data_IF_357885931102
#
_entry.id   IF_357885931102
#
_cell.length_a   1.000
_cell.length_b   1.000
_cell.length_c   1.000
_cell.angle_alpha   90.00
_cell.angle_beta   90.00
_cell.angle_gamma   90.00
#
_symmetry.space_group_name_H-M   'P 1'
#
loop_
_entity.id
_entity.type
_entity.pdbx_description
1 polymer ?
#
# COMPACT_ATOMS: atom_id res chain seq x y z
N UNK A 1 1.05 -2.02 20.84
CA UNK A 1 0.93 -2.90 20.18
C UNK A 1 -0.09 -1.86 18.92
N UNK A 2 0.23 -1.86 17.66
CA UNK A 2 -0.57 -1.33 16.51
C UNK A 2 -2.27 -1.34 17.12
N UNK A 3 -3.12 -0.74 17.08
CA UNK A 3 -4.46 -0.71 17.33
C UNK A 3 -5.45 -1.59 16.22
N UNK A 4 -5.03 -1.42 15.00
CA UNK A 4 -5.69 -2.42 14.07
C UNK A 4 -5.52 -3.84 14.78
N UNK A 5 -4.19 -4.23 14.69
CA UNK A 5 -3.38 -5.79 15.20
C UNK A 5 -4.60 -6.04 16.17
N UNK A 6 -4.49 -5.30 17.53
CA UNK A 6 -5.53 -5.32 18.42
C UNK A 6 -6.96 -5.95 17.95
N UNK A 7 -7.73 -4.69 17.39
CA UNK A 7 -8.83 -4.75 16.80
C UNK A 7 -8.86 -6.43 15.83
N UNK A 8 -8.08 -6.18 14.60
CA UNK A 8 -8.14 -8.15 14.15
C UNK A 8 -8.08 -8.69 14.87
N UNK A 9 -7.20 -9.09 16.08
CA UNK A 9 -7.64 -10.42 17.10
C UNK A 9 -8.89 -10.43 18.03
N UNK A 10 -9.70 -9.21 18.45
CA UNK A 10 -10.48 -9.24 19.15
C UNK A 10 -12.20 -9.29 18.02
N UNK A 11 -12.33 -8.44 16.95
CA UNK A 11 -13.31 -8.57 16.39
C UNK A 11 -13.29 -8.89 15.21
N UNK A 12 -12.49 -8.39 14.66
CA UNK A 12 -12.37 -9.55 12.97
C UNK A 12 -12.08 -10.65 12.91
N UNK A 13 -11.19 -11.30 13.50
CA UNK A 13 -10.97 -12.65 13.15
C UNK A 13 -12.18 -13.76 13.61
N UNK A 14 -12.69 -13.38 14.63
CA UNK A 14 -14.35 -13.86 15.23
C UNK A 14 -15.38 -13.46 14.29
N UNK A 15 -15.80 -12.34 13.93
CA UNK A 15 -16.54 -11.88 12.64
C UNK A 15 -15.86 -12.98 11.44
N UNK A 16 -15.05 -12.92 11.07
CA UNK A 16 -14.85 -13.83 10.03
C UNK A 16 -14.90 -15.26 9.77
N UNK A 17 -14.56 -15.59 10.82
CA UNK A 17 -14.74 -17.14 11.19
C UNK A 17 -16.17 -17.79 11.41
N UNK A 18 -17.24 -16.88 12.05
CA UNK A 18 -18.92 -17.04 12.11
C UNK A 18 -19.11 -16.62 10.53
N UNK A 19 -18.67 -15.77 9.56
CA UNK A 19 -19.43 -15.75 8.34
C UNK A 19 -18.95 -16.37 7.20
N UNK A 20 -17.08 -17.21 7.56
CA UNK A 20 -17.13 -17.68 6.13
C UNK A 20 -17.42 -19.47 7.27
N UNK A 21 -17.39 -19.74 8.19
CA UNK A 21 -17.43 -21.05 8.81
C UNK A 21 -16.39 -21.80 9.09
N UNK A 22 -15.20 -21.06 9.01
CA UNK A 22 -13.92 -21.30 9.26
C UNK A 22 -13.66 -22.64 10.13
N UNK A 23 -12.92 -23.96 9.90
CA UNK A 23 -13.34 -25.21 10.99
C UNK A 23 -11.90 -24.92 11.67
N UNK A 24 -10.85 -23.90 11.64
CA UNK A 24 -9.65 -23.88 12.25
C UNK A 24 -9.97 -22.47 12.27
N UNK A 25 -9.33 -21.52 13.48
CA UNK A 25 -8.50 -20.32 13.47
C UNK A 25 -7.42 -19.98 12.15
N UNK A 26 -6.29 -20.95 11.95
CA UNK A 26 -5.87 -20.96 11.32
C UNK A 26 -5.93 -20.39 9.76
N UNK A 27 -7.04 -20.84 9.51
CA UNK A 27 -7.79 -20.81 7.78
C UNK A 27 -8.23 -19.02 8.45
N UNK A 28 -8.05 -18.27 9.11
CA UNK A 28 -9.06 -16.88 8.92
C UNK A 28 -7.96 -16.00 8.47
N UNK A 29 -8.34 -15.19 7.02
CA UNK A 29 -7.53 -14.40 6.46
C UNK A 29 -7.22 -13.37 7.08
N UNK A 30 -5.71 -13.01 7.03
CA UNK A 30 -4.69 -12.08 7.68
C UNK A 30 -4.05 -11.20 6.32
N UNK A 31 -3.81 -10.00 6.90
CA UNK A 31 -2.74 -9.23 6.20
C UNK A 31 -1.66 -10.16 6.48
N UNK A 32 -0.93 -10.23 5.31
CA UNK A 32 1.12 -10.77 4.99
C UNK A 32 1.21 -9.42 5.07
N UNK A 33 1.55 -8.59 4.25
CA UNK A 33 2.29 -7.36 4.21
C UNK A 33 1.53 -6.36 2.93
N UNK A 34 1.91 -5.21 3.10
CA UNK A 34 1.80 -4.17 2.21
C UNK A 34 3.01 -4.06 1.56
N UNK A 35 2.79 -3.23 0.38
CA UNK A 35 4.05 -2.89 -0.41
C UNK A 35 3.36 -1.24 -1.21
N UNK A 36 4.12 -0.57 -1.03
CA UNK A 36 4.13 0.82 -1.50
C UNK A 36 5.43 1.29 -2.40
N UNK A 37 4.82 1.07 -3.57
CA UNK A 37 6.10 1.35 -4.85
C UNK A 37 5.79 3.03 -5.64
N UNK A 38 6.58 3.28 -5.78
CA UNK A 38 6.60 4.34 -6.76
C UNK A 38 7.54 4.63 -7.87
N UNK A 39 6.85 4.52 -9.37
CA UNK A 39 7.67 4.58 -10.21
C UNK A 39 8.04 5.69 -10.57
N UNK A 40 9.27 6.02 -10.69
CA UNK A 40 10.43 7.13 -11.11
C UNK A 40 10.76 6.63 -12.26
N UNK A 41 9.79 7.15 -13.67
CA UNK A 41 10.17 7.18 -15.25
C UNK A 41 11.59 8.37 -15.52
N UNK A 42 11.47 9.58 -14.65
CA UNK A 42 12.37 10.93 -14.80
C UNK A 42 13.51 10.63 -14.14
N UNK A 43 13.91 9.46 -13.40
CA UNK A 43 14.80 9.19 -12.67
C UNK A 43 16.14 8.52 -14.03
N UNK A 44 15.50 8.46 -15.22
CA UNK A 44 16.23 8.11 -15.97
C UNK A 44 17.67 9.04 -16.49
N UNK A 45 17.05 10.62 -16.32
CA UNK A 45 17.39 11.85 -16.55
C UNK A 45 18.46 12.44 -15.12
N UNK A 46 17.82 12.36 -14.07
CA UNK A 46 18.51 12.30 -13.31
C UNK A 46 18.15 12.08 -11.68
N UNK A 47 19.44 11.15 -11.40
CA UNK A 47 19.87 10.24 -10.59
C UNK A 47 19.35 10.39 -8.96
N UNK A 48 19.34 11.67 -8.95
CA UNK A 48 19.03 12.39 -7.13
C UNK A 48 18.09 12.48 -7.28
N UNK A 49 16.63 12.24 -8.14
CA UNK A 49 15.78 12.13 -7.69
C UNK A 49 15.11 10.62 -7.16
N UNK A 50 15.52 9.68 -7.85
CA UNK A 50 15.65 8.32 -6.49
C UNK A 50 15.77 8.74 -5.43
N UNK A 51 16.81 9.41 -4.56
CA UNK A 51 17.19 9.35 -3.26
C UNK A 51 16.28 10.29 -2.47
N UNK A 52 15.90 11.38 -3.39
CA UNK A 52 14.26 12.31 -2.79
C UNK A 52 13.54 11.44 -2.68
N UNK A 53 12.99 10.73 -3.76
CA UNK A 53 11.85 9.62 -3.14
C UNK A 53 12.32 8.52 -1.97
N UNK A 54 13.38 8.44 -2.38
CA UNK A 54 13.50 6.79 -1.11
C UNK A 54 13.01 7.83 0.36
N UNK A 55 13.61 8.73 0.37
CA UNK A 55 13.52 9.87 1.65
C UNK A 55 12.06 10.07 1.94
N UNK A 56 10.89 10.65 1.02
CA UNK A 56 9.85 10.85 1.21
C UNK A 56 8.99 9.31 1.34
N UNK A 57 9.21 8.22 0.80
CA UNK A 57 8.46 7.21 0.82
C UNK A 57 8.89 6.50 2.12
N UNK A 58 10.28 6.97 2.56
CA UNK A 58 10.97 6.51 4.17
C UNK A 58 10.25 7.34 5.28
N UNK A 59 9.86 8.13 4.93
CA UNK A 59 8.87 9.51 5.96
C UNK A 59 7.65 8.76 6.18
N UNK A 60 6.85 8.75 5.15
CA UNK A 60 6.00 8.17 5.26
C UNK A 60 5.32 6.54 5.64
N UNK A 61 6.46 5.72 5.43
CA UNK A 61 6.32 4.42 5.88
C UNK A 61 6.74 4.38 7.45
N UNK A 62 8.09 5.12 7.72
CA UNK A 62 8.80 4.83 8.95
C UNK A 62 9.74 3.64 8.83
N UNK A 63 9.65 3.11 7.11
CA UNK A 63 10.67 2.33 6.65
C UNK A 63 11.82 3.11 5.63
N UNK A 64 13.20 2.19 6.15
CA UNK A 64 13.86 3.01 4.98
C UNK A 64 13.20 2.27 3.37
N UNK A 65 13.32 2.76 2.17
CA UNK A 65 12.66 2.42 0.96
C UNK A 65 14.26 1.97 0.26
N UNK A 66 13.94 1.28 -0.31
CA UNK A 66 14.90 0.91 -1.29
C UNK A 66 14.39 0.69 -3.17
N UNK A 67 15.72 1.46 -3.49
CA UNK A 67 15.56 1.64 -4.88
C UNK A 67 15.11 0.57 -5.72
N UNK A 68 14.51 0.54 -7.01
CA UNK A 68 14.48 -0.81 -7.75
C UNK A 68 15.13 -0.52 -9.49
N UNK A 69 15.65 -1.67 -9.56
CA UNK A 69 16.30 -1.93 -10.77
C UNK A 69 15.64 -2.24 -12.18
N UNK A 70 16.15 -1.58 -12.84
CA UNK A 70 15.51 -2.51 -14.57
C UNK A 70 15.88 -3.78 -14.63
N UNK A 71 15.13 -4.39 -14.75
CA UNK A 71 15.79 -5.85 -15.50
C UNK A 71 16.48 -6.55 -16.53
N UNK A 72 15.55 -5.79 -17.78
CA UNK A 72 16.15 -5.79 -19.32
C UNK A 72 15.97 -4.34 -19.83
N UNK A 73 17.37 -4.30 -20.48
CA UNK A 73 16.98 -3.27 -21.71
C UNK A 73 16.00 -2.68 -22.45
N UNK A 74 15.53 -2.18 -22.75
CA UNK A 74 14.56 -1.30 -23.40
C UNK A 74 15.11 -0.17 -23.95
N UNK A 75 15.24 0.14 -25.16
CA UNK A 75 15.33 1.36 -26.49
C UNK A 75 14.32 2.06 -26.39
N UNK A 76 13.04 1.92 -26.58
CA UNK A 76 12.21 2.99 -26.77
C UNK A 76 12.18 3.88 -25.34
N UNK A 77 12.25 3.21 -24.36
CA UNK A 77 11.98 4.01 -22.97
C UNK A 77 13.46 4.55 -22.44
N UNK A 78 14.46 4.43 -23.49
CA UNK A 78 15.74 4.97 -23.08
C UNK A 78 16.33 4.25 -21.84
N UNK A 79 16.25 2.91 -21.28
CA UNK A 79 16.19 2.14 -20.11
C UNK A 79 17.47 0.93 -20.51
N UNK A 80 18.31 1.10 -19.40
CA UNK A 80 19.48 0.50 -19.41
C UNK A 80 19.58 -0.85 -18.43
N UNK A 81 19.71 -2.05 -18.34
CA UNK A 81 19.75 -3.18 -17.28
C UNK A 81 20.57 -2.43 -16.22
N UNK A 82 20.21 -3.01 -14.87
CA UNK A 82 20.60 -1.98 -13.88
C UNK A 82 20.68 -0.87 -13.65
N UNK A 83 19.68 -0.10 -14.34
CA UNK A 83 19.10 1.51 -13.90
C UNK A 83 17.59 1.78 -12.75
N UNK A 84 18.34 2.14 -11.84
CA UNK A 84 16.96 2.60 -10.83
C UNK A 84 16.27 3.33 -11.30
N UNK A 85 14.87 2.80 -11.41
CA UNK A 85 13.60 3.10 -12.06
C UNK A 85 12.37 3.44 -11.22
N UNK A 86 12.69 3.18 -9.73
CA UNK A 86 11.84 3.28 -9.04
C UNK A 86 12.15 2.93 -8.06
N UNK A 87 10.77 2.76 -6.80
CA UNK A 87 11.27 2.59 -5.13
C UNK A 87 9.93 1.93 -4.86
N UNK A 88 10.71 1.28 -3.57
CA UNK A 88 9.37 0.35 -2.94
C UNK A 88 9.91 0.17 -1.48
N UNK A 89 8.57 -0.20 -0.73
CA UNK A 89 9.45 -0.60 0.65
C UNK A 89 8.27 -1.79 0.58
N UNK A 90 8.24 -2.55 1.74
CA UNK A 90 6.93 -4.25 2.05
C UNK A 90 7.29 -3.66 3.43
N UNK A 91 6.26 -3.77 3.77
CA UNK A 91 5.67 -3.16 5.18
C UNK A 91 5.24 -4.54 5.79
N UNK A 92 5.55 -5.17 7.18
CA UNK A 92 4.85 -6.10 7.25
C UNK A 92 5.37 -5.90 9.40
N UNK A 93 3.97 -7.05 9.69
CA UNK A 93 4.01 -6.51 11.30
C UNK A 93 3.46 -5.47 12.24
N UNK A 94 3.84 -4.97 13.01
CA UNK A 94 2.96 -3.66 14.04
C UNK A 94 3.27 -2.09 12.83
N UNK A 95 4.25 -2.38 12.28
CA UNK A 95 4.15 -0.99 10.99
C UNK A 95 3.35 -1.16 9.55
N UNK A 96 3.08 -2.51 9.36
CA UNK A 96 1.98 -2.60 8.83
C UNK A 96 0.78 -2.23 9.01
N UNK A 97 0.09 -2.91 10.35
CA UNK A 97 -1.00 -2.29 10.45
C UNK A 97 -1.11 -0.36 11.08
N UNK A 98 0.05 0.10 11.56
CA UNK A 98 0.17 1.07 11.52
C UNK A 98 -0.13 2.38 10.52
N UNK A 99 0.47 1.57 9.18
CA UNK A 99 0.70 2.83 7.96
C UNK A 99 -0.72 2.43 7.80
N UNK A 100 -1.38 0.82 7.53
CA UNK A 100 -2.79 1.42 7.66
C UNK A 100 -3.84 2.06 7.93
N UNK A 101 -3.69 1.82 9.24
CA UNK A 101 -4.34 2.48 10.08
C UNK A 101 -4.47 4.34 9.69
N UNK A 102 -3.46 4.47 9.26
CA UNK A 102 -2.88 6.32 9.18
C UNK A 102 -3.73 6.54 7.46
N UNK A 103 -3.52 5.69 6.34
CA UNK A 103 -3.79 5.50 5.12
C UNK A 103 -5.66 5.39 5.35
N UNK A 104 -6.34 4.69 6.24
CA UNK A 104 -7.25 4.54 5.61
C UNK A 104 -8.26 5.72 6.61
N UNK A 105 -7.73 6.44 7.88
CA UNK A 105 -8.41 7.00 8.69
C UNK A 105 -8.02 8.85 8.45
N UNK A 106 -6.98 8.96 8.12
CA UNK A 106 -6.06 10.04 7.61
C UNK A 106 -5.67 10.62 6.45
N UNK A 107 -5.26 9.72 5.56
CA UNK A 107 -4.80 10.14 4.10
C UNK A 107 -5.68 10.29 3.37
N UNK A 108 -6.58 8.82 3.34
CA UNK A 108 -7.52 8.87 2.06
C UNK A 108 -8.43 9.74 2.13
N UNK A 109 -9.18 10.39 3.38
CA UNK A 109 -10.19 11.25 3.53
C UNK A 109 -9.13 12.70 3.25
N UNK A 110 -8.26 13.12 2.89
CA UNK A 110 -8.00 14.28 2.17
C UNK A 110 -7.75 13.82 0.76
N UNK A 111 -7.77 13.18 0.27
CA UNK A 111 -7.64 12.98 -1.21
C UNK A 111 -8.80 13.81 -1.55
N UNK A 112 -8.52 14.55 -2.80
CA UNK A 112 -9.64 15.36 -3.33
C UNK A 112 -10.75 14.94 -3.97
N UNK A 113 -11.84 15.25 -3.77
CA UNK A 113 -13.05 14.68 -3.55
C UNK A 113 -13.27 13.04 -3.51
N UNK A 114 -12.68 12.83 -2.50
CA UNK A 114 -12.90 10.91 -2.42
C UNK A 114 -14.06 10.52 -2.27
N UNK A 115 -14.54 9.72 -3.06
CA UNK A 115 -16.23 9.32 -3.12
C UNK A 115 -15.58 7.27 -2.23
N UNK A 116 -14.62 7.15 -1.92
CA UNK A 116 -14.21 5.88 -1.65
C UNK A 116 -13.24 4.94 -2.25
N UNK A 117 -12.42 3.89 -2.17
CA UNK A 117 -11.50 3.13 -2.55
C UNK A 117 -12.66 2.01 -3.88
N UNK A 118 -12.02 2.17 -4.94
CA UNK A 118 -12.71 0.51 -5.35
C UNK A 118 -12.81 -0.65 -5.04
N UNK A 119 -14.19 -1.40 -5.12
CA UNK A 119 -14.09 -2.22 -4.74
C UNK A 119 -14.07 -3.13 -5.26
N UNK A 120 -13.78 -2.84 -6.69
CA UNK A 120 -13.19 -4.18 -7.45
C UNK A 120 -11.82 -4.29 -8.15
N UNK A 121 -11.16 -3.70 -7.08
CA UNK A 121 -9.39 -3.62 -7.74
C UNK A 121 -8.72 -5.00 -6.91
N UNK A 122 -9.42 -6.33 -6.41
CA UNK A 122 -8.62 -6.78 -6.47
C UNK A 122 -7.93 -8.10 -7.61
N UNK A 123 -7.07 -9.33 -7.44
CA UNK A 123 -6.39 -9.40 -8.33
C UNK A 123 -6.54 -11.00 -8.32
N UNK A 124 -8.37 -11.84 -8.21
CA UNK A 124 -8.80 -12.62 -7.98
C UNK A 124 -8.18 -13.74 -7.27
N UNK A 125 -7.22 -13.61 -6.17
CA UNK A 125 -6.08 -14.26 -5.13
C UNK A 125 -6.31 -13.53 -3.93
N UNK A 126 -7.77 -13.01 -3.66
CA UNK A 126 -7.52 -12.21 -2.55
C UNK A 126 -6.36 -10.79 -2.22
N UNK A 127 -5.64 -10.51 -2.66
CA UNK A 127 -5.08 -9.28 -2.91
C UNK A 127 -5.65 -7.89 -3.51
N UNK A 128 -5.29 -6.88 -2.59
CA UNK A 128 -6.11 -5.54 -3.14
C UNK A 128 -4.98 -4.66 -3.86
N UNK A 129 -5.33 -3.69 -5.11
CA UNK A 129 -4.00 -3.22 -4.99
C UNK A 129 -5.14 -1.49 -5.01
N UNK A 130 -4.04 -0.58 -5.11
CA UNK A 130 -4.76 0.80 -4.39
C UNK A 130 -3.82 1.85 -5.22
N UNK A 131 -4.28 2.35 -6.03
CA UNK A 131 -3.72 3.54 -6.90
C UNK A 131 -3.88 5.00 -6.17
N UNK A 132 -2.50 5.51 -5.56
CA UNK A 132 -2.84 7.17 -5.10
C UNK A 132 -2.47 8.16 -6.15
N UNK A 133 -2.79 9.37 -6.80
CA UNK A 133 -2.46 10.21 -7.43
C UNK A 133 -1.37 10.88 -6.87
N UNK A 134 -1.47 11.15 -5.63
CA UNK A 134 -0.76 12.52 -4.84
C UNK A 134 0.03 11.84 -3.63
N UNK A 135 1.35 11.83 -3.43
CA UNK A 135 2.21 11.97 -2.13
C UNK A 135 1.26 12.83 -1.48
N UNK A 136 0.93 14.17 -1.65
CA UNK A 136 0.56 15.36 -0.68
C UNK A 136 -0.76 14.67 0.36
N UNK A 137 -0.96 13.70 0.32
CA UNK A 137 -2.39 12.89 1.31
C UNK A 137 -1.78 12.81 1.95
N UNK A 138 -0.46 12.03 2.88
CA UNK A 138 0.17 12.68 3.85
C UNK A 138 0.66 13.28 4.47
N UNK A 139 -0.07 13.26 5.58
CA UNK A 139 0.80 15.03 6.60
C UNK A 139 1.80 14.60 7.15
N UNK A 140 2.82 13.70 6.80
CA UNK A 140 4.13 13.42 7.06
C UNK A 140 4.94 14.50 5.73
N UNK A 141 4.16 14.71 4.59
CA UNK A 141 4.95 15.24 3.64
C UNK A 141 4.56 16.55 3.89
N UNK A 142 5.65 17.91 3.99
CA UNK A 142 5.80 19.25 3.73
C UNK A 142 5.45 19.29 2.08
N UNK A 143 4.95 20.04 1.87
CA UNK A 143 4.03 20.95 0.29
C UNK A 143 5.78 21.90 -0.17
N UNK A 144 6.33 22.47 0.66
CA UNK A 144 7.51 23.37 0.26
C UNK A 144 9.01 22.32 0.25
N UNK A 145 8.64 21.05 0.25
CA UNK A 145 9.86 20.53 -0.24
C UNK A 145 10.07 19.23 -0.46
N UNK A 146 8.86 19.42 -1.23
CA UNK A 146 8.71 18.44 -2.74
C UNK A 146 8.92 18.66 -4.08
N UNK A 147 10.09 18.39 -4.63
CA UNK A 147 10.15 18.49 -6.36
C UNK A 147 9.23 18.60 -7.28
N UNK A 148 8.03 17.23 -6.71
CA UNK A 148 7.29 17.12 -7.84
C UNK A 148 5.97 16.25 -7.35
N UNK A 149 4.91 15.89 -7.51
CA UNK A 149 3.93 15.45 -7.42
C UNK A 149 3.68 13.99 -8.14
N UNK A 150 4.21 13.06 -7.01
CA UNK A 150 3.86 11.73 -7.53
C UNK A 150 2.72 10.92 -7.42
N UNK A 151 2.43 9.89 -8.18
CA UNK A 151 1.79 8.89 -7.41
C UNK A 151 2.66 8.05 -7.33
N UNK A 152 1.58 6.92 -6.07
CA UNK A 152 1.83 5.38 -5.65
C UNK A 152 1.25 4.41 -5.59
N UNK A 153 1.80 3.19 -6.18
CA UNK A 153 0.74 1.97 -6.09
C UNK A 153 1.26 1.14 -4.48
N UNK A 154 -0.11 0.96 -3.73
CA UNK A 154 -0.27 0.41 -2.35
C UNK A 154 -0.99 -0.90 -2.94
N UNK A 155 -0.49 -1.91 -2.69
CA UNK A 155 -0.45 -3.58 -2.68
C UNK A 155 -0.74 -4.02 -0.99
N UNK A 156 -1.80 -4.57 -0.74
CA UNK A 156 -2.23 -4.80 0.37
C UNK A 156 -2.63 -6.67 -0.15
N UNK A 157 -1.47 -7.14 0.09
CA UNK A 157 -1.06 -8.68 0.32
C UNK A 157 -1.84 -9.88 1.43
N UNK A 158 -2.81 -10.59 1.23
CA UNK A 158 -3.09 -11.40 2.36
C UNK A 158 -3.39 -12.54 2.05
N UNK A 159 -3.52 -13.25 3.04
CA UNK A 159 -3.61 -14.83 3.32
C UNK A 159 -5.29 -15.48 2.94
N UNK A 160 -6.41 -14.52 2.27
CA UNK A 160 -7.15 -14.71 1.92
C UNK A 160 -7.07 -15.88 0.53
N UNK A 161 -7.94 -16.80 0.49
CA UNK A 161 -8.13 -17.82 -0.85
C UNK A 161 -9.02 -16.70 -1.96
N UNK A 162 -10.06 -16.09 -1.79
CA UNK A 162 -10.98 -15.46 -2.32
C UNK A 162 -10.92 -14.40 -2.06
N UNK A 163 -11.36 -13.39 -3.12
CA UNK A 163 -11.77 -12.04 -3.24
C UNK A 163 -12.26 -11.56 -2.07
N UNK A 164 -13.57 -12.54 -1.96
CA UNK A 164 -14.63 -11.71 -1.49
C UNK A 164 -14.27 -12.18 0.24
N UNK A 165 -13.13 -13.08 0.97
CA UNK A 165 -12.41 -12.98 1.97
C UNK A 165 -11.74 -11.79 2.41
N UNK A 166 -11.26 -11.35 1.88
CA UNK A 166 -10.06 -10.47 1.45
C UNK A 166 -11.03 -8.81 1.50
N UNK A 167 -12.23 -9.00 0.65
CA UNK A 167 -12.98 -7.83 0.71
C UNK A 167 -14.25 -7.76 2.46
N UNK A 168 -13.97 -8.77 2.43
CA UNK A 168 -14.51 -8.45 4.14
C UNK A 168 -13.62 -7.99 4.94
N UNK A 169 -12.27 -8.64 4.59
CA UNK A 169 -11.32 -8.66 6.00
C UNK A 169 -10.82 -7.29 5.69
N UNK A 170 -10.71 -6.27 4.67
CA UNK A 170 -10.25 -4.91 4.54
C UNK A 170 -11.70 -4.18 4.92
N UNK A 171 -12.98 -4.38 4.53
CA UNK A 171 -14.11 -3.73 5.13
C UNK A 171 -14.26 -3.38 6.84
N UNK A 172 -13.73 -5.03 7.16
CA UNK A 172 -13.99 -4.86 8.99
C UNK A 172 -12.76 -4.13 9.41
N UNK A 173 -11.74 -4.35 8.75
CA UNK A 173 -10.51 -3.40 8.87
C UNK A 173 -10.33 -1.59 9.07
N UNK A 174 -11.93 -1.38 8.50
CA UNK A 174 -12.25 -0.24 7.82
C UNK A 174 -11.87 0.48 6.44
N UNK A 175 -11.78 -0.34 5.95
CA UNK A 175 -11.47 0.34 4.38
C UNK A 175 -12.42 0.88 3.65
N UNK A 176 -12.75 1.93 3.70
CA UNK A 176 -13.56 3.01 3.11
C UNK A 176 -13.94 2.86 1.86
N UNK A 177 -14.31 1.53 1.16
CA UNK A 177 -15.29 0.98 -0.11
C UNK A 177 -16.32 2.11 -0.40
N UNK A 178 -16.10 2.58 -2.25
CA UNK A 178 -17.30 3.38 -2.59
C UNK A 178 -18.37 2.55 -2.45
N UNK A 179 -19.05 3.13 -2.90
CA UNK A 179 -21.00 2.57 -2.16
C UNK A 179 -21.31 2.29 -4.02
#
# INVERSE_FOLDING_TARGET
MARLKEMYKSEVAPKLMEKFNYKSPMQIPKLDKIVVNVGTGDAKDNAKVIDTVIEEISMITGQKAVPTFAKKSVANFKLRQGMKIGVKVTLRGDRMYEFMDRLFNFSLPRVRDFKGINPNAFDGRGNYSLGLKEQLIFPEIEYDKIEKIRGMDIAFVTTANTDEEARELLKLMGAPFAK
#
